data_IF_686565304371
#
_entry.id   IF_686565304371
#
_cell.length_a   1.000
_cell.length_b   1.000
_cell.length_c   1.000
_cell.angle_alpha   90.00
_cell.angle_beta   90.00
_cell.angle_gamma   90.00
#
_symmetry.space_group_name_H-M   'P 1'
#
loop_
_entity.id
_entity.type
_entity.pdbx_description
1 polymer ?
#
# COMPACT_ATOMS: atom_id res chain seq x y z
N UNK A 1 -11.01 24.91 34.68
CA UNK A 1 -11.40 24.26 33.71
C UNK A 1 -11.56 23.05 33.12
N UNK A 2 -12.23 22.13 33.54
CA UNK A 2 -11.81 20.67 32.75
C UNK A 2 -11.66 20.41 31.05
N UNK A 3 -12.22 21.53 30.59
CA UNK A 3 -12.38 22.17 29.44
C UNK A 3 -10.58 22.39 28.63
N UNK A 4 -10.46 23.06 29.50
CA UNK A 4 -8.89 23.12 28.78
C UNK A 4 -7.65 22.05 29.18
N UNK A 5 -7.96 21.35 30.13
CA UNK A 5 -7.41 19.69 30.07
C UNK A 5 -7.68 18.54 29.39
N UNK A 6 -8.79 18.83 28.59
CA UNK A 6 -9.42 18.16 27.48
C UNK A 6 -8.85 18.35 26.12
N UNK A 7 -9.02 19.71 26.27
CA UNK A 7 -8.06 20.13 24.98
C UNK A 7 -6.64 20.06 24.67
N UNK A 8 -6.21 20.03 25.85
CA UNK A 8 -4.31 19.65 25.77
C UNK A 8 -4.87 18.05 25.60
N UNK A 9 -5.49 17.25 26.09
CA UNK A 9 -5.06 15.96 25.65
C UNK A 9 -5.31 15.54 24.11
N UNK A 10 -6.37 16.11 23.64
CA UNK A 10 -6.88 15.62 22.39
C UNK A 10 -5.88 16.66 21.84
N UNK A 11 -5.10 17.71 21.44
CA UNK A 11 -4.11 18.33 20.56
C UNK A 11 -2.55 17.47 21.11
N UNK A 12 -2.43 16.44 22.50
CA UNK A 12 -1.32 15.86 22.25
C UNK A 12 -1.54 14.54 21.20
N UNK A 13 -2.34 14.38 21.31
CA UNK A 13 -3.49 12.72 20.80
C UNK A 13 -2.99 13.10 19.53
N UNK A 14 -3.52 13.85 19.25
CA UNK A 14 -3.70 14.64 17.36
C UNK A 14 -2.26 14.30 17.14
N UNK A 15 -1.19 15.35 17.46
CA UNK A 15 0.11 15.40 17.18
C UNK A 15 1.13 13.94 17.29
N UNK A 16 0.68 13.15 18.44
CA UNK A 16 0.92 11.79 18.17
C UNK A 16 0.43 11.07 17.14
N UNK A 17 -0.85 10.98 16.69
CA UNK A 17 -1.01 10.54 15.49
C UNK A 17 -0.34 10.89 14.36
N UNK A 18 -0.68 11.94 14.26
CA UNK A 18 0.39 12.89 12.71
C UNK A 18 1.14 12.17 12.61
N UNK A 19 2.53 12.14 13.64
CA UNK A 19 3.96 11.77 13.71
C UNK A 19 3.43 10.26 13.40
N UNK A 20 2.85 9.51 13.85
CA UNK A 20 3.16 8.00 13.10
C UNK A 20 2.69 7.98 11.74
N UNK A 21 1.60 8.84 11.65
CA UNK A 21 1.09 8.30 9.78
C UNK A 21 2.47 8.72 8.94
N UNK A 22 3.63 10.19 9.42
CA UNK A 22 4.44 10.79 8.40
C UNK A 22 5.68 9.41 8.31
N UNK A 23 5.68 8.30 9.37
CA UNK A 23 6.73 6.96 9.61
C UNK A 23 6.59 6.18 8.42
N UNK A 24 5.20 6.03 8.20
CA UNK A 24 5.19 5.18 6.75
C UNK A 24 5.50 5.30 5.53
N UNK A 25 4.69 6.63 5.36
CA UNK A 25 5.76 6.90 4.09
C UNK A 25 7.37 7.61 3.69
N UNK A 26 7.91 7.41 4.93
CA UNK A 26 9.20 7.78 4.71
C UNK A 26 10.01 6.12 4.69
N UNK A 27 9.15 5.27 4.80
CA UNK A 27 10.02 3.80 5.22
C UNK A 27 10.11 3.20 4.03
N UNK A 28 8.71 4.10 3.10
CA UNK A 28 8.72 3.35 1.50
C UNK A 28 9.51 3.81 0.91
N UNK A 29 9.57 5.19 1.23
CA UNK A 29 10.30 5.83 -0.11
C UNK A 29 11.88 5.36 0.12
N UNK A 30 11.96 5.07 1.21
CA UNK A 30 13.95 5.40 1.74
C UNK A 30 13.94 3.75 1.14
N UNK A 31 13.12 2.63 0.91
CA UNK A 31 13.37 1.33 0.75
C UNK A 31 13.33 1.51 -0.64
N UNK A 32 12.62 2.55 -1.88
CA UNK A 32 12.40 2.26 -2.92
C UNK A 32 13.98 2.78 -3.74
N UNK A 33 14.39 4.02 -3.04
CA UNK A 33 15.83 4.38 -3.58
C UNK A 33 16.94 3.39 -3.27
N UNK A 34 16.75 2.70 -2.26
CA UNK A 34 17.71 1.67 -2.06
C UNK A 34 17.96 0.69 -3.21
N UNK A 35 16.78 0.18 -3.28
CA UNK A 35 16.67 -1.08 -4.22
C UNK A 35 16.02 -0.28 -5.66
N UNK A 36 16.84 0.02 -6.81
CA UNK A 36 16.86 0.44 -7.92
C UNK A 36 15.95 -0.80 -8.77
N UNK A 37 15.00 -1.03 -8.91
CA UNK A 37 14.26 -2.28 -9.38
C UNK A 37 14.63 -1.89 -10.94
N UNK A 38 13.70 -2.88 -11.93
CA UNK A 38 13.72 -2.85 -13.41
C UNK A 38 12.34 -3.00 -13.61
N UNK A 39 12.42 -2.57 -14.95
CA UNK A 39 10.70 -3.21 -15.42
C UNK A 39 10.78 -4.30 -15.75
N UNK A 40 11.55 -5.07 -15.11
CA UNK A 40 11.51 -6.88 -16.14
C UNK A 40 9.77 -7.31 -15.18
N UNK A 41 8.95 -7.72 -16.27
CA UNK A 41 7.47 -8.94 -15.61
C UNK A 41 8.13 -10.08 -15.31
N UNK A 42 8.24 -10.37 -13.93
CA UNK A 42 8.33 -11.69 -13.33
C UNK A 42 7.81 -11.83 -12.08
N UNK A 43 5.99 -12.24 -12.52
CA UNK A 43 4.92 -11.68 -10.73
C UNK A 43 5.71 -12.57 -10.29
N UNK A 44 5.77 -12.02 -8.30
CA UNK A 44 5.82 -12.57 -7.50
C UNK A 44 4.49 -12.52 -6.24
N UNK A 45 4.35 -13.62 -5.74
CA UNK A 45 2.75 -14.18 -4.94
C UNK A 45 3.62 -14.06 -3.38
N UNK A 46 3.16 -13.37 -2.95
CA UNK A 46 3.71 -13.58 -1.40
C UNK A 46 2.22 -13.31 -0.76
N UNK A 47 2.20 -13.76 0.90
CA UNK A 47 1.50 -13.50 1.52
C UNK A 47 1.85 -13.26 2.88
N UNK A 48 1.51 -12.14 3.77
CA UNK A 48 1.39 -12.16 5.13
C UNK A 48 0.26 -13.31 6.24
N UNK A 49 -0.04 -12.89 7.10
CA UNK A 49 -1.02 -13.80 7.95
C UNK A 49 -2.41 -13.37 7.75
N UNK A 50 -2.90 -11.64 6.81
CA UNK A 50 -3.90 -11.46 6.87
C UNK A 50 -4.21 -11.39 4.80
N UNK A 51 -3.50 -11.71 3.83
CA UNK A 51 -3.81 -11.34 2.46
C UNK A 51 -2.44 -11.50 1.92
N UNK A 52 -3.24 -12.40 0.40
CA UNK A 52 -2.28 -12.21 -0.66
C UNK A 52 -1.89 -10.87 -0.78
N UNK A 53 -0.30 -10.59 -1.59
CA UNK A 53 0.07 -9.65 -2.08
C UNK A 53 0.90 -9.86 -3.59
N UNK A 54 0.65 -9.39 -4.50
CA UNK A 54 1.06 -9.78 -5.32
C UNK A 54 2.46 -8.41 -5.99
N UNK A 55 3.15 -8.85 -6.77
CA UNK A 55 4.72 -7.94 -6.99
C UNK A 55 4.96 -8.25 -8.76
N UNK A 56 5.53 -7.01 -9.47
CA UNK A 56 5.67 -7.35 -10.44
C UNK A 56 7.20 -7.92 -10.82
N UNK A 57 8.07 -8.09 -9.79
CA UNK A 57 8.98 -9.09 -9.61
C UNK A 57 9.58 -8.86 -8.29
N UNK A 58 10.64 -9.90 -7.80
CA UNK A 58 11.41 -10.09 -6.51
C UNK A 58 12.29 -8.88 -6.47
N UNK A 59 12.27 -7.83 -6.95
CA UNK A 59 13.05 -6.93 -6.08
C UNK A 59 11.85 -5.61 -5.80
N UNK A 60 10.76 -5.62 -6.32
CA UNK A 60 9.80 -5.24 -6.01
C UNK A 60 9.26 -5.66 -4.70
N UNK A 61 9.01 -7.31 -4.11
CA UNK A 61 8.81 -7.55 -3.04
C UNK A 61 9.90 -7.12 -1.87
N UNK A 62 11.69 -7.49 -2.22
CA UNK A 62 12.00 -6.73 -1.65
C UNK A 62 12.00 -5.57 -0.93
N UNK A 63 11.32 -4.60 -1.78
CA UNK A 63 11.48 -2.76 -1.28
C UNK A 63 10.31 -3.37 -0.30
N UNK A 64 9.44 -3.77 -0.86
CA UNK A 64 8.06 -3.82 0.16
C UNK A 64 7.86 -4.64 1.38
N UNK A 65 9.47 -5.55 1.31
CA UNK A 65 9.87 -6.43 2.69
C UNK A 65 10.70 -5.23 3.59
N UNK A 66 11.67 -4.54 3.01
CA UNK A 66 12.06 -3.49 3.88
C UNK A 66 11.63 -2.26 4.56
N UNK A 67 10.15 -1.72 3.98
CA UNK A 67 9.09 -0.92 3.80
C UNK A 67 8.23 -1.71 5.35
N UNK A 68 8.02 -3.06 4.94
CA UNK A 68 7.30 -3.35 6.15
C UNK A 68 8.22 -3.99 7.52
N UNK A 69 9.54 -4.10 7.42
CA UNK A 69 10.36 -4.50 8.76
C UNK A 69 10.93 -3.26 9.18
N UNK A 70 11.28 -1.83 8.56
CA UNK A 70 10.97 -0.65 9.29
C UNK A 70 9.26 -0.25 9.93
N UNK A 71 8.50 -0.36 8.65
CA UNK A 71 7.53 -0.06 9.88
C UNK A 71 7.16 -1.21 11.08
N UNK A 72 7.66 -2.22 10.95
CA UNK A 72 7.20 -3.51 11.97
C UNK A 72 6.21 -4.20 11.74
N UNK A 73 6.24 -4.56 10.41
CA UNK A 73 4.82 -5.20 9.87
C UNK A 73 5.24 -6.51 10.02
N UNK A 74 4.37 -7.55 9.55
CA UNK A 74 4.65 -9.06 9.24
C UNK A 74 5.80 -9.35 7.99
N UNK A 75 6.49 -10.35 8.06
CA UNK A 75 7.14 -10.70 6.90
C UNK A 75 6.28 -11.26 5.83
N UNK A 76 6.66 -10.90 4.67
CA UNK A 76 5.72 -11.82 3.47
C UNK A 76 6.75 -12.88 3.25
N UNK A 77 6.05 -14.07 2.73
CA UNK A 77 5.93 -15.40 2.29
C UNK A 77 6.02 -15.69 1.13
N UNK A 78 6.99 -15.72 0.47
CA UNK A 78 6.17 -16.01 -1.04
C UNK A 78 5.77 -17.69 -1.63
N UNK A 79 4.84 -17.62 -2.24
CA UNK A 79 3.72 -18.43 -2.29
C UNK A 79 3.45 -18.84 -3.93
N UNK A 80 2.97 -20.13 -3.78
CA UNK A 80 2.08 -20.24 -5.25
C UNK A 80 0.92 -19.07 -5.41
N UNK A 81 0.21 -19.29 -7.05
CA UNK A 81 -0.66 -18.41 -7.06
C UNK A 81 -1.70 -18.81 -6.75
N UNK A 82 -2.10 -20.28 -6.52
CA UNK A 82 -2.71 -21.14 -6.18
C UNK A 82 -3.27 -20.97 -4.60
N UNK A 83 -2.06 -21.00 -3.92
CA UNK A 83 -2.03 -20.41 -2.47
C UNK A 83 -2.92 -19.15 -2.12
N UNK A 84 -1.88 -18.17 -2.80
CA UNK A 84 -2.46 -16.64 -2.62
C UNK A 84 -3.69 -16.38 -3.11
N UNK A 85 -4.29 -16.48 -3.99
CA UNK A 85 -5.59 -16.42 -4.40
C UNK A 85 -6.70 -16.39 -3.67
N UNK A 86 -6.83 -17.95 -2.94
CA UNK A 86 -7.44 -18.77 -1.88
C UNK A 86 -7.57 -16.81 -0.78
N UNK A 87 -7.00 -16.21 -0.96
CA UNK A 87 -6.83 -15.02 0.16
C UNK A 87 -6.52 -13.60 -0.83
N UNK A 88 -6.94 -13.73 -1.61
CA UNK A 88 -7.12 -12.66 -2.39
C UNK A 88 -8.32 -11.45 -1.70
N UNK A 89 -9.70 -11.84 -1.90
CA UNK A 89 -10.87 -11.05 -1.16
C UNK A 89 -10.85 -11.16 0.06
N UNK A 90 -10.86 -9.31 0.50
CA UNK A 90 -10.87 -9.06 1.95
C UNK A 90 -12.29 -7.96 1.89
N UNK A 91 -13.07 -8.54 2.70
CA UNK A 91 -14.22 -7.34 2.98
C UNK A 91 -13.50 -5.82 3.44
N UNK A 92 -13.79 -5.15 2.50
CA UNK A 92 -13.50 -3.45 2.46
C UNK A 92 -14.26 -2.91 3.27
N UNK A 93 -14.05 -1.73 3.92
CA UNK A 93 -15.11 -0.78 4.47
C UNK A 93 -15.31 -0.21 3.02
N UNK A 94 -16.55 0.48 3.81
CA UNK A 94 -17.23 1.48 2.58
C UNK A 94 -16.61 3.15 2.24
N UNK A 95 -15.59 3.06 2.98
CA UNK A 95 -15.03 4.00 3.67
C UNK A 95 -14.11 4.78 2.02
N UNK A 96 -14.39 5.82 1.98
CA UNK A 96 -14.16 6.62 0.13
C UNK A 96 -12.85 7.39 0.66
N UNK A 97 -11.41 6.97 0.73
CA UNK A 97 -10.05 7.34 0.64
C UNK A 97 -9.36 6.89 -0.23
N UNK A 98 -10.20 7.82 -1.76
CA UNK A 98 -9.58 7.03 -2.86
C UNK A 98 -8.11 7.03 -2.93
N UNK A 99 -7.76 6.30 -4.31
CA UNK A 99 -6.12 6.14 -4.91
C UNK A 99 -6.49 6.22 -6.38
N UNK A 100 -5.23 6.51 -6.63
CA UNK A 100 -5.18 6.27 -8.31
C UNK A 100 -3.76 5.47 -8.41
N UNK A 101 -4.15 4.08 -8.80
CA UNK A 101 -3.33 3.33 -9.32
C UNK A 101 -2.94 3.40 -10.73
N UNK A 102 -1.56 2.94 -11.21
CA UNK A 102 -1.32 3.04 -12.91
C UNK A 102 -1.08 1.53 -12.52
N UNK A 103 -1.21 0.47 -13.65
CA UNK A 103 -1.22 -0.68 -14.06
C UNK A 103 0.48 -0.40 -15.19
N UNK A 104 0.98 -1.73 -15.56
CA UNK A 104 2.18 -1.25 -16.39
C UNK A 104 1.43 -0.93 -17.69
N UNK A 105 2.00 0.15 -18.50
CA UNK A 105 1.41 0.73 -19.71
C UNK A 105 -0.15 0.65 -20.26
N UNK A 106 -1.24 0.86 -18.92
CA UNK A 106 -1.97 0.74 -18.98
C UNK A 106 -2.91 2.29 -18.36
N UNK A 107 -4.00 2.35 -18.43
CA UNK A 107 -4.75 3.48 -18.08
C UNK A 107 -4.60 3.35 -16.36
N UNK A 108 -4.27 5.33 -15.52
CA UNK A 108 -4.49 5.22 -14.32
C UNK A 108 -6.13 4.68 -14.02
N UNK A 109 -6.21 3.76 -13.10
CA UNK A 109 -7.50 3.74 -12.54
C UNK A 109 -7.66 4.56 -10.87
N UNK A 110 -8.69 4.63 -10.45
CA UNK A 110 -9.28 5.56 -9.19
C UNK A 110 -10.29 4.51 -8.43
N UNK A 111 -9.65 3.94 -7.16
CA UNK A 111 -9.82 3.11 -6.21
C UNK A 111 -11.10 3.74 -5.13
N UNK A 112 -11.67 3.22 -4.77
CA UNK A 112 -12.04 3.63 -3.47
C UNK A 112 -11.61 3.86 -2.46
N UNK A 113 -10.86 3.20 -2.23
CA UNK A 113 -10.06 2.79 -1.02
C UNK A 113 -8.49 1.53 -1.26
N UNK A 114 -7.43 0.97 -0.78
CA UNK A 114 -6.52 0.99 -0.30
C UNK A 114 -6.96 -1.35 -0.54
N UNK A 115 -7.84 -0.88 0.14
CA UNK A 115 -8.52 -2.52 0.33
C UNK A 115 -9.23 -2.91 -1.26
N UNK A 116 -9.75 -2.29 -1.95
CA UNK A 116 -10.19 -2.15 -3.02
C UNK A 116 -9.44 -2.67 -4.36
N UNK A 117 -8.37 -1.49 -4.10
CA UNK A 117 -7.57 -1.47 -5.02
C UNK A 117 -6.53 -2.97 -4.88
N UNK A 118 -6.34 -3.18 -3.70
CA UNK A 118 -5.93 -4.90 -3.86
C UNK A 118 -6.29 -5.83 -3.85
N UNK A 119 -7.93 -6.08 -3.69
CA UNK A 119 -8.68 -6.93 -4.31
C UNK A 119 -8.67 -6.85 -5.45
N UNK A 120 -8.66 -6.08 -6.37
CA UNK A 120 -9.04 -5.98 -7.96
C UNK A 120 -7.33 -6.65 -8.30
N UNK A 121 -6.31 -5.68 -7.64
CA UNK A 121 -5.07 -6.41 -8.37
C UNK A 121 -5.02 -8.09 -8.33
N UNK A 122 -4.71 -8.86 -6.75
CA UNK A 122 -5.08 -9.87 -6.65
C UNK A 122 -5.79 -10.84 -7.66
N UNK A 123 -7.23 -10.69 -7.70
CA UNK A 123 -8.14 -11.60 -8.84
C UNK A 123 -7.64 -11.16 -10.18
N UNK A 124 -7.15 -9.99 -10.57
CA UNK A 124 -6.74 -9.70 -11.99
C UNK A 124 -5.56 -10.11 -12.32
N UNK A 125 -4.53 -10.49 -11.50
CA UNK A 125 -3.09 -10.58 -11.64
C UNK A 125 -2.94 -9.31 -11.83
N UNK A 126 -2.79 -8.72 -11.51
CA UNK A 126 -2.45 -7.07 -12.23
C UNK A 126 -1.43 -6.46 -10.82
N UNK A 127 -0.79 -6.47 -10.84
CA UNK A 127 0.46 -5.82 -9.72
C UNK A 127 0.53 -4.31 -10.24
N UNK A 128 0.75 -3.43 -9.55
CA UNK A 128 0.38 -1.79 -9.76
C UNK A 128 1.77 -1.35 -10.02
N UNK A 129 2.36 -0.48 -10.87
CA UNK A 129 3.48 0.55 -11.41
C UNK A 129 3.96 1.33 -10.08
N UNK A 130 3.01 2.34 -9.84
CA UNK A 130 3.02 3.15 -9.16
C UNK A 130 1.15 3.51 -8.58
N UNK A 131 1.33 3.73 -7.20
CA UNK A 131 -0.04 4.75 -7.17
C UNK A 131 -0.05 5.82 -6.15
N UNK A 132 -1.04 6.56 -5.74
CA UNK A 132 -0.91 7.68 -5.07
C UNK A 132 -2.52 7.79 -4.39
N UNK A 133 -2.48 8.60 -2.95
CA UNK A 133 -3.60 8.91 -2.23
C UNK A 133 -4.18 9.82 -3.41
N UNK A 134 -5.60 10.58 -3.32
CA UNK A 134 -6.68 10.95 -4.30
C UNK A 134 -6.88 10.08 -5.32
N UNK A 135 -8.12 10.81 -6.27
CA UNK A 135 -8.73 10.24 -7.47
C UNK A 135 -7.67 10.69 -8.48
N UNK A 136 -7.20 9.40 -9.69
CA UNK A 136 -7.35 10.01 -10.61
C UNK A 136 -7.13 11.70 -11.25
N UNK A 137 -6.46 11.90 -11.60
CA UNK A 137 -6.30 13.50 -12.51
C UNK A 137 -5.80 12.68 -13.77
N UNK A 138 -6.68 13.81 -14.91
CA UNK A 138 -6.50 13.76 -16.09
C UNK A 138 -5.14 14.33 -16.65
N UNK A 139 -5.10 15.64 -15.60
CA UNK A 139 -3.93 16.08 -16.08
C UNK A 139 -3.35 16.29 -14.81
N UNK A 140 -1.71 16.77 -14.10
CA UNK A 140 -0.81 16.87 -13.01
C UNK A 140 -1.03 18.11 -13.10
N UNK A 141 -1.70 18.60 -11.62
CA UNK A 141 -1.36 19.72 -11.13
C UNK A 141 0.08 20.62 -10.92
N UNK A 142 1.01 20.80 -12.23
CA UNK A 142 1.86 21.31 -12.22
C UNK A 142 3.02 20.93 -11.32
#
# INVERSE_FOLDING_TARGET
>A
SNYNKLLVICTTLLVYLAYIGASHHHHLHHCSVQYRCSDIKDTVWAMDHERCHIFHNECLLKVEQCARQNAGKSELIETDEQSCRESCQLPCSDDFDPLCAQFFQEAYITFSNECEMRNYMCEHNRPYSFYAMGECVEYPSG
#
